data_IF_268262850025
#
_entry.id   IF_268262850025
#
_cell.length_a   1.000
_cell.length_b   1.000
_cell.length_c   1.000
_cell.angle_alpha   90.00
_cell.angle_beta   90.00
_cell.angle_gamma   90.00
#
_symmetry.space_group_name_H-M   'P 1'
#
loop_
_entity.id
_entity.type
_entity.pdbx_description
1 polymer ?
#
# COMPACT_ATOMS: atom_id res chain seq x y z
N UNK A 1 7.73 1.02 27.73
CA UNK A 1 7.88 1.09 26.18
C UNK A 1 7.09 0.58 25.63
N UNK A 2 5.23 0.72 25.04
CA UNK A 2 4.76 -0.44 24.04
C UNK A 2 5.64 -1.25 23.26
N UNK A 3 5.21 -2.47 23.36
CA UNK A 3 6.15 -3.06 23.03
C UNK A 3 5.15 -3.08 21.01
N UNK A 4 3.95 -2.86 21.13
CA UNK A 4 3.53 -2.73 19.27
C UNK A 4 4.07 -1.52 18.35
N UNK A 5 4.88 -0.85 19.33
CA UNK A 5 5.52 0.27 18.24
C UNK A 5 6.87 -0.14 18.12
N UNK A 6 7.53 -1.10 18.41
CA UNK A 6 8.83 -1.76 18.29
C UNK A 6 8.73 -2.90 16.83
N UNK A 7 7.48 -3.14 16.39
CA UNK A 7 7.46 -4.34 15.30
C UNK A 7 7.51 -3.08 13.83
N UNK A 8 8.64 -3.88 13.43
CA UNK A 8 8.76 -2.81 12.24
C UNK A 8 8.01 -2.82 11.66
N UNK A 9 7.15 -4.07 11.05
CA UNK A 9 6.06 -3.94 10.07
C UNK A 9 4.96 -3.83 10.32
N UNK A 10 4.64 -3.13 11.69
CA UNK A 10 3.89 -1.98 11.98
C UNK A 10 4.24 -0.95 12.00
N UNK A 11 5.19 -0.35 11.87
CA UNK A 11 5.88 1.05 11.67
C UNK A 11 5.92 1.36 10.10
N UNK A 12 6.57 0.26 9.86
CA UNK A 12 6.46 0.29 7.97
C UNK A 12 5.31 0.65 7.05
N UNK A 13 4.69 0.01 7.45
CA UNK A 13 2.95 -0.99 6.44
C UNK A 13 2.72 0.53 6.31
N UNK A 14 2.47 1.41 7.12
CA UNK A 14 1.37 2.62 6.77
C UNK A 14 2.14 3.69 5.78
N UNK A 15 3.48 4.14 5.66
CA UNK A 15 3.85 4.62 4.81
C UNK A 15 4.10 3.89 3.44
N UNK A 16 4.28 3.01 3.11
CA UNK A 16 4.29 2.26 2.07
C UNK A 16 2.85 2.08 1.63
N UNK A 17 1.49 2.00 2.43
CA UNK A 17 0.31 1.69 1.59
C UNK A 17 0.08 3.24 1.25
N UNK A 18 0.98 4.65 2.22
CA UNK A 18 0.31 5.78 1.43
C UNK A 18 0.82 6.05 0.10
N UNK A 19 2.46 5.48 0.27
CA UNK A 19 2.88 5.67 -1.10
C UNK A 19 2.29 5.13 -2.45
N UNK A 20 1.86 4.03 -2.27
CA UNK A 20 0.80 3.24 -3.27
C UNK A 20 -0.38 3.64 -3.12
N UNK A 21 -1.24 4.42 -2.31
CA UNK A 21 -2.43 5.21 -2.39
C UNK A 21 -1.68 6.56 -3.40
N UNK A 22 -1.12 7.14 -2.80
CA UNK A 22 -0.67 8.19 -4.02
C UNK A 22 -0.11 8.00 -5.11
N UNK A 23 0.52 7.25 -5.25
CA UNK A 23 0.74 6.88 -6.31
C UNK A 23 -0.25 6.93 -7.97
N UNK A 24 -1.70 6.10 -7.01
CA UNK A 24 -2.51 6.25 -8.12
C UNK A 24 -3.43 7.04 -8.62
N UNK A 25 -2.80 8.44 -8.09
CA UNK A 25 -3.21 9.85 -8.62
C UNK A 25 -2.48 10.03 -9.81
N UNK A 26 -1.54 9.49 -10.27
CA UNK A 26 -0.47 9.68 -11.60
C UNK A 26 -1.23 9.35 -12.91
N UNK A 27 -1.83 7.90 -12.58
CA UNK A 27 -2.72 7.15 -13.37
C UNK A 27 -4.39 8.15 -13.54
N UNK A 28 -4.46 8.26 -12.50
CA UNK A 28 -6.22 8.82 -12.57
C UNK A 28 -6.36 10.62 -13.17
N UNK A 29 -4.89 11.34 -13.14
CA UNK A 29 -5.03 12.64 -14.07
C UNK A 29 -4.85 12.03 -15.05
N UNK A 30 -3.89 11.39 -15.45
CA UNK A 30 -3.91 10.80 -16.97
C UNK A 30 -5.10 10.40 -17.50
N UNK A 31 -6.43 9.34 -16.92
CA UNK A 31 -7.05 9.11 -17.44
C UNK A 31 -8.54 10.33 -17.68
N UNK A 32 -8.73 11.13 -16.33
CA UNK A 32 -9.16 12.44 -16.56
C UNK A 32 -9.04 13.46 -18.08
N UNK A 33 -7.47 13.34 -18.08
CA UNK A 33 -7.22 14.45 -18.47
C UNK A 33 -7.12 13.89 -20.38
N UNK A 34 -7.51 12.72 -20.47
CA UNK A 34 -7.84 11.97 -21.85
C UNK A 34 -8.84 11.89 -22.33
N UNK A 35 -9.51 11.83 -21.06
CA UNK A 35 -11.84 12.07 -21.34
C UNK A 35 -11.80 13.42 -21.55
N UNK A 36 -11.26 14.49 -20.80
CA UNK A 36 -11.21 15.64 -21.25
C UNK A 36 -10.67 16.12 -22.76
N UNK A 37 -9.51 15.52 -23.10
CA UNK A 37 -9.23 15.40 -24.56
C UNK A 37 -10.02 15.40 -25.87
N UNK A 38 -11.27 14.53 -24.94
CA UNK A 38 -12.00 13.45 -26.01
C UNK A 38 -11.26 12.46 -27.14
N UNK A 39 -9.96 11.89 -26.32
CA UNK A 39 -9.02 11.19 -27.43
C UNK A 39 -8.13 10.42 -26.30
N UNK A 40 -9.24 9.19 -26.05
CA UNK A 40 -8.57 8.07 -25.28
C UNK A 40 -7.97 7.32 -25.95
N UNK A 41 -6.66 7.51 -26.12
CA UNK A 41 -5.01 6.79 -27.46
C UNK A 41 -4.49 6.01 -26.44
N UNK A 42 -3.85 4.98 -27.41
CA UNK A 42 -2.67 4.14 -26.77
C UNK A 42 -1.84 4.25 -25.92
N UNK A 43 -1.10 5.91 -26.32
CA UNK A 43 -0.33 6.72 -25.25
C UNK A 43 -0.38 6.66 -24.58
N UNK A 44 -0.92 7.48 -23.52
CA UNK A 44 -1.99 7.69 -22.21
C UNK A 44 -1.59 6.30 -21.60
N UNK A 45 -2.07 5.48 -21.75
CA UNK A 45 -2.36 4.29 -20.61
C UNK A 45 -0.81 3.75 -20.91
N UNK A 46 0.25 3.32 -22.09
CA UNK A 46 1.47 3.58 -22.23
C UNK A 46 2.29 4.60 -20.80
N UNK A 47 2.40 5.81 -20.55
CA UNK A 47 2.66 6.55 -19.55
C UNK A 47 1.92 5.88 -18.33
N UNK A 48 0.41 5.84 -18.32
CA UNK A 48 -0.25 5.61 -17.15
C UNK A 48 0.39 3.90 -16.71
N UNK A 49 0.50 3.06 -17.15
CA UNK A 49 0.79 1.64 -16.78
C UNK A 49 2.24 1.37 -15.84
N UNK A 50 3.12 2.04 -16.03
CA UNK A 50 4.83 1.86 -15.32
C UNK A 50 4.06 2.47 -13.70
N UNK A 51 3.36 3.97 -13.95
CA UNK A 51 2.85 4.21 -12.55
C UNK A 51 1.76 3.41 -11.76
N UNK A 52 0.93 2.60 -12.71
CA UNK A 52 -0.26 1.76 -11.83
C UNK A 52 0.74 0.73 -11.34
N UNK A 53 1.65 0.06 -12.41
CA UNK A 53 2.22 -0.93 -11.41
C UNK A 53 3.16 -0.72 -10.35
N UNK A 54 3.90 0.29 -10.10
CA UNK A 54 4.34 0.46 -9.20
C UNK A 54 3.76 1.17 -7.57
N UNK A 55 2.19 1.84 -7.95
CA UNK A 55 1.53 1.95 -6.76
C UNK A 55 1.11 0.51 -6.67
N UNK A 56 0.67 -0.10 -7.59
CA UNK A 56 0.10 -1.46 -6.96
C UNK A 56 1.40 -2.36 -6.37
N UNK A 57 2.35 -2.13 -6.23
CA UNK A 57 3.63 -3.15 -5.76
C UNK A 57 3.60 -2.58 -4.46
N UNK A 58 3.81 -1.21 -4.16
CA UNK A 58 3.26 -0.71 -3.17
C UNK A 58 2.49 -1.26 -1.95
N UNK A 59 1.42 -1.06 -2.68
CA UNK A 59 0.15 -1.51 -2.14
C UNK A 59 -0.04 -3.02 -1.73
N UNK A 60 0.37 -4.18 -3.08
CA UNK A 60 0.69 -5.07 -1.97
C UNK A 60 1.36 -5.33 -0.88
N UNK A 61 3.38 -4.73 -1.11
CA UNK A 61 3.82 -4.74 0.05
C UNK A 61 3.32 -4.51 1.13
N UNK A 62 2.48 -3.28 1.64
CA UNK A 62 2.05 -2.64 2.41
C UNK A 62 0.89 -3.48 2.71
N UNK A 63 0.21 -4.30 2.58
CA UNK A 63 -1.16 -5.02 3.15
C UNK A 63 -0.11 -5.98 3.47
N UNK A 64 0.82 -6.94 2.79
CA UNK A 64 1.25 -7.85 3.06
C UNK A 64 1.75 -7.76 4.75
N UNK A 65 2.68 -7.05 4.72
CA UNK A 65 3.79 -6.01 5.82
C UNK A 65 2.17 -6.03 7.45
N UNK A 66 1.34 -5.41 6.83
CA UNK A 66 -0.09 -5.05 7.84
C UNK A 66 -0.62 -6.14 7.88
N UNK A 67 -0.80 -7.36 7.79
CA UNK A 67 -0.97 -9.01 7.45
C UNK A 67 -0.09 -9.10 8.62
N UNK A 68 0.83 -9.17 8.65
CA UNK A 68 2.02 -9.65 9.32
C UNK A 68 2.36 -9.17 10.49
N UNK A 69 2.13 -7.79 10.43
CA UNK A 69 2.52 -6.87 11.92
C UNK A 69 1.50 -7.52 12.45
N UNK A 70 0.11 -8.07 12.08
CA UNK A 70 -1.22 -7.84 13.14
C UNK A 70 -1.12 -9.63 13.96
N UNK A 71 -0.68 -10.19 12.90
CA UNK A 71 -0.46 -11.84 13.30
C UNK A 71 0.26 -11.66 14.32
N UNK A 72 1.17 -10.89 14.31
CA UNK A 72 2.51 -10.93 15.37
C UNK A 72 2.11 -10.60 16.48
N UNK A 73 1.57 -9.15 16.66
CA UNK A 73 0.88 -8.49 17.94
C UNK A 73 -0.60 -9.59 18.58
N UNK A 74 -1.23 -10.19 17.83
CA UNK A 74 -1.75 -11.09 18.36
C UNK A 74 -1.50 -12.43 18.45
N UNK A 75 -0.43 -12.92 18.33
CA UNK A 75 0.09 -14.07 18.64
C UNK A 75 0.51 -13.98 19.86
N UNK A 76 1.11 -12.56 19.89
CA UNK A 76 2.18 -11.99 21.10
C UNK A 76 0.98 -12.20 22.31
N UNK A 77 -0.01 -11.68 22.20
CA UNK A 77 -0.98 -11.39 22.90
C UNK A 77 -1.33 -12.82 23.87
N UNK A 78 -2.23 -13.91 23.09
CA UNK A 78 -2.30 -15.48 23.32
C UNK A 78 -1.40 -16.00 23.83
N UNK A 79 0.09 -15.79 23.89
CA UNK A 79 1.34 -16.36 24.82
C UNK A 79 1.21 -15.95 25.86
N UNK A 80 0.74 -14.61 26.00
CA UNK A 80 0.52 -14.13 27.48
C UNK A 80 -0.57 -14.88 27.84
N UNK A 81 -1.76 -15.04 27.69
CA UNK A 81 -2.80 -15.12 27.95
C UNK A 81 -2.47 -17.10 28.55
N UNK A 82 -2.02 -17.62 27.63
CA UNK A 82 -1.43 -18.90 27.77
C UNK A 82 -0.35 -19.30 28.97
N UNK A 83 0.38 -18.07 29.42
CA UNK A 83 1.34 -18.51 30.63
C UNK A 83 1.06 -17.96 32.01
N UNK A 84 -0.76 -18.54 32.30
CA UNK A 84 -1.49 -17.65 33.70
C UNK A 84 -1.86 -18.79 34.21
#
# INVERSE_FOLDING_TARGET
>A
MNPLLQDPALVIHPPILYAGYVGLAVPFAFAVAALLAGRVSSAWARWARPWTVASWMFLTVGIALGVVGILRAWLGWLVVLGSG
#
